data_IF_313850137316
#
_entry.id   IF_313850137316
#
_cell.length_a   1.000
_cell.length_b   1.000
_cell.length_c   1.000
_cell.angle_alpha   90.00
_cell.angle_beta   90.00
_cell.angle_gamma   90.00
#
_symmetry.space_group_name_H-M   'P 1'
#
loop_
_entity.id
_entity.type
_entity.pdbx_description
1 polymer ?
#
# COMPACT_ATOMS: atom_id res chain seq x y z
N UNK A 1 16.69 -39.25 -15.14
CA UNK A 1 16.10 -39.00 -15.67
C UNK A 1 16.38 -39.29 -16.80
N UNK A 2 16.12 -39.91 -18.64
CA UNK A 2 16.21 -39.85 -19.80
C UNK A 2 15.60 -38.56 -19.92
N UNK A 3 16.43 -37.55 -20.65
CA UNK A 3 16.73 -36.12 -21.02
C UNK A 3 15.16 -36.49 -21.95
N UNK A 4 15.03 -37.39 -23.05
CA UNK A 4 13.69 -37.64 -23.85
C UNK A 4 12.16 -37.50 -22.91
N UNK A 5 12.41 -38.33 -21.88
CA UNK A 5 11.52 -38.15 -21.05
C UNK A 5 10.72 -36.93 -20.42
N UNK A 6 12.06 -36.04 -20.14
CA UNK A 6 11.62 -34.89 -19.03
C UNK A 6 11.11 -33.65 -20.56
N UNK A 7 11.96 -33.98 -21.67
CA UNK A 7 11.12 -33.43 -22.93
C UNK A 7 9.63 -33.77 -23.32
N UNK A 8 9.06 -35.20 -23.14
CA UNK A 8 8.14 -35.30 -23.10
C UNK A 8 6.82 -34.65 -22.19
N UNK A 9 7.54 -34.99 -20.77
CA UNK A 9 6.63 -34.60 -19.70
C UNK A 9 5.85 -32.58 -19.86
N UNK A 10 7.36 -32.28 -20.39
CA UNK A 10 6.69 -30.84 -20.29
C UNK A 10 5.86 -30.57 -21.52
N UNK A 11 5.96 -30.52 -22.73
CA UNK A 11 5.24 -30.82 -23.85
C UNK A 11 3.98 -31.19 -23.89
N UNK A 12 3.97 -32.48 -22.87
CA UNK A 12 2.31 -32.53 -22.66
C UNK A 12 1.46 -31.69 -22.19
N UNK A 13 2.01 -31.68 -20.90
CA UNK A 13 1.71 -30.17 -19.83
C UNK A 13 1.04 -28.82 -20.99
N UNK A 14 2.39 -28.48 -21.63
CA UNK A 14 1.94 -27.41 -22.42
C UNK A 14 0.42 -28.16 -23.08
N UNK A 15 0.32 -29.04 -24.44
CA UNK A 15 -0.36 -29.67 -25.12
C UNK A 15 -1.97 -29.53 -24.60
N UNK A 16 -1.57 -30.04 -22.97
CA UNK A 16 -2.75 -29.90 -22.43
C UNK A 16 -3.86 -28.33 -22.28
N UNK A 17 -2.60 -27.50 -21.58
CA UNK A 17 -3.22 -25.94 -21.86
C UNK A 17 -3.43 -25.70 -22.91
N UNK A 18 -3.08 -25.62 -23.94
CA UNK A 18 -3.11 -25.46 -25.28
C UNK A 18 -4.45 -25.86 -25.96
N UNK A 19 -4.65 -27.41 -25.93
CA UNK A 19 -5.99 -28.30 -26.58
C UNK A 19 -6.77 -27.86 -25.77
N UNK A 20 -7.12 -27.77 -24.20
CA UNK A 20 -7.88 -27.49 -23.74
C UNK A 20 -8.79 -25.93 -23.79
N UNK A 21 -7.92 -24.82 -23.95
CA UNK A 21 -8.15 -23.38 -23.73
C UNK A 21 -8.46 -22.86 -25.28
N UNK A 22 -7.89 -23.62 -26.27
CA UNK A 22 -8.82 -23.59 -27.65
C UNK A 22 -9.89 -24.47 -28.03
N UNK A 23 -10.77 -25.86 -27.29
CA UNK A 23 -11.56 -26.20 -26.71
C UNK A 23 -13.02 -25.17 -26.42
N UNK A 24 -12.03 -24.57 -24.87
CA UNK A 24 -12.85 -23.82 -24.49
C UNK A 24 -13.47 -22.05 -25.47
N UNK A 25 -12.17 -21.87 -25.94
CA UNK A 25 -12.31 -20.55 -26.77
C UNK A 25 -13.55 -20.76 -28.32
N UNK A 26 -13.41 -21.99 -28.30
CA UNK A 26 -14.17 -22.07 -29.99
C UNK A 26 -15.69 -22.63 -29.38
N UNK A 27 -15.97 -22.47 -27.83
CA UNK A 27 -17.21 -22.82 -27.37
C UNK A 27 -18.06 -21.13 -28.05
N UNK A 28 -19.42 -21.50 -28.56
CA UNK A 28 -19.93 -19.62 -29.21
C UNK A 28 -21.27 -19.91 -27.51
N UNK A 29 -21.31 -20.46 -26.60
CA UNK A 29 -21.54 -19.81 -25.57
C UNK A 29 -21.52 -19.20 -24.79
N UNK A 30 -20.16 -18.90 -24.78
CA UNK A 30 -19.52 -18.03 -23.93
C UNK A 30 -19.22 -16.72 -23.90
N UNK A 31 -19.06 -16.10 -22.72
CA UNK A 31 -19.75 -14.62 -23.21
C UNK A 31 -17.98 -14.02 -23.73
N UNK A 32 -18.21 -13.07 -24.18
CA UNK A 32 -17.17 -12.17 -25.63
C UNK A 32 -15.54 -12.06 -24.50
N UNK A 33 -15.80 -11.34 -22.99
CA UNK A 33 -14.71 -11.51 -22.16
C UNK A 33 -13.70 -12.69 -22.13
N UNK A 34 -14.85 -13.44 -21.87
CA UNK A 34 -14.21 -14.88 -21.51
C UNK A 34 -13.21 -15.66 -22.75
N UNK A 35 -13.82 -14.94 -23.76
CA UNK A 35 -12.92 -15.36 -25.12
C UNK A 35 -11.59 -14.44 -25.00
N UNK A 36 -12.18 -13.38 -24.84
CA UNK A 36 -10.67 -12.64 -25.19
C UNK A 36 -9.32 -13.34 -23.94
N UNK A 37 -10.08 -13.28 -22.58
CA UNK A 37 -9.09 -13.91 -21.31
C UNK A 37 -8.59 -15.66 -21.64
N UNK A 38 -9.32 -16.69 -22.85
CA UNK A 38 -8.52 -17.32 -23.40
C UNK A 38 -8.06 -17.59 -24.43
N UNK A 39 -8.21 -16.59 -25.22
CA UNK A 39 -7.07 -15.98 -26.20
C UNK A 39 -5.65 -15.26 -25.45
N UNK A 40 -5.56 -14.91 -24.42
CA UNK A 40 -4.38 -14.75 -23.98
C UNK A 40 -3.74 -16.24 -22.97
N UNK A 41 -4.64 -16.79 -22.19
CA UNK A 41 -3.95 -17.97 -22.02
C UNK A 41 -3.02 -19.42 -23.27
N UNK A 42 -4.02 -19.07 -24.48
CA UNK A 42 -3.40 -19.95 -25.64
C UNK A 42 -2.09 -18.86 -26.29
N UNK A 43 -2.34 -17.42 -26.40
CA UNK A 43 -0.64 -16.76 -26.61
C UNK A 43 0.34 -16.92 -25.60
N UNK A 44 0.20 -17.39 -24.24
CA UNK A 44 1.11 -17.38 -23.45
C UNK A 44 1.45 -19.02 -23.33
N UNK A 45 0.64 -19.93 -23.79
CA UNK A 45 1.08 -21.29 -24.07
C UNK A 45 1.68 -21.63 -25.32
N UNK A 46 1.61 -20.93 -26.32
CA UNK A 46 2.20 -20.78 -27.05
C UNK A 46 3.51 -20.53 -26.88
N UNK A 47 3.66 -19.24 -26.28
CA UNK A 47 4.95 -18.35 -25.96
C UNK A 47 6.07 -19.84 -25.70
N UNK A 48 4.98 -20.53 -24.06
CA UNK A 48 6.19 -21.33 -23.56
C UNK A 48 6.10 -22.66 -23.84
N UNK A 49 5.34 -23.02 -25.24
CA UNK A 49 6.37 -24.10 -25.94
C UNK A 49 7.38 -23.52 -26.77
N UNK A 50 7.24 -22.58 -27.47
CA UNK A 50 9.00 -21.98 -28.05
C UNK A 50 10.11 -22.10 -27.25
N UNK A 51 9.67 -20.88 -26.39
CA UNK A 51 10.96 -21.20 -25.05
C UNK A 51 11.47 -22.42 -25.23
N UNK A 52 10.56 -23.39 -24.45
CA UNK A 52 11.01 -24.54 -23.75
C UNK A 52 11.29 -25.22 -24.59
N UNK A 53 10.40 -25.27 -26.34
CA UNK A 53 11.78 -25.99 -27.48
C UNK A 53 13.81 -25.32 -27.46
N UNK A 54 13.10 -24.19 -27.47
CA UNK A 54 14.57 -23.11 -27.55
C UNK A 54 15.70 -23.60 -26.50
N UNK A 55 14.70 -23.75 -25.49
CA UNK A 55 15.64 -24.66 -24.17
C UNK A 55 16.10 -26.18 -24.46
N UNK A 56 15.28 -26.79 -24.78
CA UNK A 56 16.01 -28.00 -25.12
C UNK A 56 16.44 -28.26 -26.37
N UNK A 57 16.57 -27.21 -26.90
CA UNK A 57 17.55 -27.78 -28.28
C UNK A 57 18.96 -27.11 -27.93
N UNK A 58 19.22 -25.73 -27.35
CA UNK A 58 20.75 -25.28 -26.74
C UNK A 58 21.10 -26.06 -25.84
N UNK A 59 20.87 -27.29 -25.66
CA UNK A 59 22.18 -28.58 -24.61
C UNK A 59 23.12 -28.07 -24.54
N UNK A 60 23.18 -27.59 -23.11
CA UNK A 60 24.26 -27.33 -22.21
C UNK A 60 25.61 -26.64 -22.38
N UNK A 61 25.41 -25.15 -22.10
CA UNK A 61 26.75 -24.59 -21.86
C UNK A 61 25.99 -23.07 -21.27
N UNK A 62 25.30 -22.99 -20.19
CA UNK A 62 25.14 -21.28 -19.69
C UNK A 62 25.37 -21.09 -18.72
N UNK A 63 25.86 -19.84 -17.92
CA UNK A 63 26.34 -19.49 -16.74
C UNK A 63 25.23 -19.97 -16.18
N UNK A 64 25.49 -19.66 -14.93
CA UNK A 64 24.34 -19.32 -13.75
C UNK A 64 23.52 -18.07 -13.89
N UNK A 65 24.34 -16.78 -14.27
CA UNK A 65 23.37 -16.02 -14.86
C UNK A 65 22.32 -16.00 -15.62
N UNK A 66 22.57 -16.84 -16.79
CA UNK A 66 21.54 -17.18 -18.07
C UNK A 66 20.56 -18.49 -17.60
N UNK A 67 20.70 -18.74 -16.61
CA UNK A 67 19.63 -19.60 -16.11
C UNK A 67 18.75 -19.13 -15.07
N UNK A 68 18.98 -18.21 -14.54
CA UNK A 68 18.17 -17.24 -13.63
C UNK A 68 17.14 -16.40 -14.72
N UNK A 69 18.02 -16.21 -15.50
CA UNK A 69 17.11 -15.30 -16.96
C UNK A 69 16.05 -15.85 -17.56
N UNK A 70 16.56 -16.95 -17.87
CA UNK A 70 15.67 -18.43 -18.88
C UNK A 70 14.59 -19.01 -17.80
N UNK A 71 15.01 -18.87 -16.48
CA UNK A 71 13.97 -19.10 -15.59
C UNK A 71 13.00 -18.19 -15.28
N UNK A 72 12.99 -17.00 -15.30
CA UNK A 72 11.86 -16.08 -15.33
C UNK A 72 11.42 -15.81 -16.73
N UNK A 73 12.27 -16.09 -17.92
CA UNK A 73 11.73 -15.67 -18.98
C UNK A 73 10.26 -17.02 -19.21
N UNK A 74 10.85 -18.16 -18.81
CA UNK A 74 9.34 -19.65 -18.79
C UNK A 74 8.66 -19.09 -17.98
N UNK A 75 8.91 -18.56 -16.71
CA UNK A 75 8.20 -18.32 -15.39
C UNK A 75 6.52 -17.70 -16.00
N UNK A 76 6.96 -17.00 -16.60
CA UNK A 76 6.34 -15.38 -17.47
C UNK A 76 4.98 -15.98 -17.95
N UNK A 77 5.29 -17.25 -18.93
CA UNK A 77 3.76 -17.48 -19.54
C UNK A 77 3.41 -18.14 -18.57
N UNK A 78 3.79 -18.87 -18.09
CA UNK A 78 3.25 -20.12 -17.27
C UNK A 78 2.05 -19.39 -16.19
N UNK A 79 2.70 -18.50 -15.21
CA UNK A 79 1.87 -17.54 -14.20
C UNK A 79 0.74 -16.95 -15.17
N UNK A 80 1.32 -16.52 -16.54
CA UNK A 80 -0.10 -16.12 -17.20
C UNK A 80 -1.06 -17.11 -17.46
N UNK A 81 -0.96 -18.12 -18.16
CA UNK A 81 -1.79 -18.97 -18.07
C UNK A 81 -2.72 -19.49 -16.67
N UNK A 82 -1.64 -19.40 -15.24
CA UNK A 82 -2.32 -19.95 -14.42
C UNK A 82 -3.58 -18.55 -13.63
N UNK A 83 -2.98 -17.30 -14.15
CA UNK A 83 -3.98 -16.10 -13.06
C UNK A 83 -4.51 -16.23 -14.36
N UNK A 84 -4.92 -16.16 -15.41
CA UNK A 84 -6.34 -16.23 -16.30
C UNK A 84 -6.75 -16.98 -16.14
N UNK A 85 -6.60 -18.24 -16.12
CA UNK A 85 -7.47 -19.24 -15.84
C UNK A 85 -8.31 -19.05 -14.37
N UNK A 86 -7.28 -18.87 -13.63
CA UNK A 86 -8.09 -18.29 -11.54
C UNK A 86 -9.57 -17.49 -12.36
N UNK A 87 -9.03 -16.14 -13.03
CA UNK A 87 -9.83 -15.24 -13.29
C UNK A 87 -11.50 -16.28 -13.69
N UNK A 88 -11.05 -16.97 -14.92
CA UNK A 88 -11.86 -17.69 -15.29
C UNK A 88 -12.61 -18.41 -14.22
N UNK A 89 -12.06 -18.92 -13.82
CA UNK A 89 -12.64 -19.77 -12.58
C UNK A 89 -13.86 -19.03 -11.32
N UNK A 90 -13.22 -17.96 -11.33
CA UNK A 90 -13.71 -17.44 -10.29
C UNK A 90 -15.41 -16.84 -10.58
N UNK A 91 -15.14 -16.42 -12.12
CA UNK A 91 -16.29 -15.90 -13.08
C UNK A 91 -17.24 -17.21 -13.35
N UNK A 92 -16.69 -18.30 -13.68
CA UNK A 92 -17.36 -19.48 -13.90
C UNK A 92 -18.26 -20.13 -12.30
N UNK A 93 -17.58 -19.65 -10.92
CA UNK A 93 -18.16 -19.66 -9.80
C UNK A 93 -19.50 -19.23 -10.00
N UNK A 94 -19.16 -17.78 -10.04
CA UNK A 94 -20.35 -16.80 -9.50
C UNK A 94 -21.27 -16.89 -11.01
N UNK A 95 -21.36 -17.67 -11.65
CA UNK A 95 -22.09 -17.87 -12.97
C UNK A 95 -22.35 -19.34 -12.80
N UNK A 96 -22.39 -19.94 -11.62
CA UNK A 96 -22.55 -21.12 -11.62
C UNK A 96 -22.46 -22.25 -12.71
N UNK A 97 -21.26 -21.96 -13.25
CA UNK A 97 -21.08 -23.10 -14.78
C UNK A 97 -19.73 -23.77 -14.12
N UNK A 98 -20.59 -24.81 -13.83
CA UNK A 98 -19.77 -26.25 -13.19
C UNK A 98 -18.87 -27.17 -14.41
N UNK A 99 -19.56 -26.83 -15.80
CA UNK A 99 -18.73 -27.54 -16.20
C UNK A 99 -17.07 -26.64 -16.53
N UNK A 100 -17.21 -25.64 -17.57
CA UNK A 100 -16.03 -24.60 -17.12
C UNK A 100 -15.22 -24.58 -16.15
N UNK A 101 -15.54 -24.33 -15.05
CA UNK A 101 -15.06 -24.55 -13.57
C UNK A 101 -14.14 -25.72 -13.59
N UNK A 102 -14.26 -27.41 -13.88
CA UNK A 102 -13.31 -27.87 -14.58
C UNK A 102 -12.68 -28.16 -15.37
N UNK A 103 -13.06 -27.40 -16.74
CA UNK A 103 -11.93 -27.61 -17.66
C UNK A 103 -11.37 -26.50 -17.10
N UNK A 104 -11.17 -24.78 -16.83
CA UNK A 104 -10.48 -24.18 -16.50
C UNK A 104 -9.61 -24.43 -15.04
N UNK A 105 -10.31 -25.11 -13.81
CA UNK A 105 -9.42 -26.33 -13.15
C UNK A 105 -8.13 -26.99 -13.65
N UNK A 106 -8.84 -27.50 -14.82
CA UNK A 106 -7.05 -28.15 -15.60
C UNK A 106 -6.55 -27.69 -16.05
N UNK A 107 -6.76 -26.85 -16.86
CA UNK A 107 -5.87 -25.63 -17.40
C UNK A 107 -4.85 -25.28 -16.58
N UNK A 108 -5.36 -24.61 -15.53
CA UNK A 108 -4.56 -23.94 -14.13
C UNK A 108 -3.79 -25.19 -13.65
N UNK A 109 -3.89 -26.59 -13.44
CA UNK A 109 -3.68 -27.76 -12.74
C UNK A 109 -2.23 -28.46 -13.67
N UNK A 110 -2.43 -28.39 -15.42
CA UNK A 110 -1.47 -28.59 -16.23
C UNK A 110 -0.40 -27.33 -16.21
N UNK A 111 -0.47 -26.04 -15.91
CA UNK A 111 0.42 -25.19 -15.78
C UNK A 111 1.24 -24.84 -14.27
N UNK A 112 0.40 -25.58 -13.60
CA UNK A 112 1.31 -25.07 -12.33
C UNK A 112 2.17 -26.46 -11.78
N UNK A 113 1.87 -27.57 -12.46
CA UNK A 113 2.24 -29.00 -12.69
C UNK A 113 3.43 -28.47 -13.83
N UNK A 114 3.84 -28.17 -14.60
CA UNK A 114 4.48 -27.74 -15.42
C UNK A 114 5.97 -27.06 -14.57
N UNK A 115 5.54 -25.59 -13.84
CA UNK A 115 6.39 -24.80 -13.26
C UNK A 115 6.98 -25.64 -12.41
N UNK A 116 6.03 -26.54 -11.64
CA UNK A 116 7.13 -27.59 -10.31
C UNK A 116 8.31 -28.52 -10.81
N UNK A 117 7.15 -29.04 -11.99
CA UNK A 117 8.62 -29.76 -12.46
C UNK A 117 9.84 -29.37 -13.08
N UNK A 118 9.31 -27.96 -13.90
CA UNK A 118 10.55 -26.99 -14.08
C UNK A 118 11.90 -26.66 -12.99
N UNK A 119 11.10 -26.09 -12.00
CA UNK A 119 11.88 -25.59 -10.62
C UNK A 119 12.40 -26.45 -9.94
N UNK A 120 12.09 -28.10 -9.77
CA UNK A 120 12.51 -28.98 -8.65
C UNK A 120 13.66 -29.33 -9.80
N UNK A 121 14.05 -29.59 -11.37
CA UNK A 121 14.49 -30.18 -12.32
C UNK A 121 16.34 -29.30 -12.51
N UNK A 122 15.71 -27.88 -12.59
CA UNK A 122 16.78 -26.90 -12.89
C UNK A 122 17.35 -26.03 -12.08
N UNK A 123 16.59 -25.23 -10.60
CA UNK A 123 17.03 -24.95 -10.04
C UNK A 123 16.78 -25.06 -8.73
N UNK A 124 15.99 -26.08 -8.08
CA UNK A 124 16.30 -26.62 -6.71
C UNK A 124 17.87 -27.60 -6.79
N UNK A 125 18.99 -26.79 -5.11
CA UNK A 125 20.30 -27.57 -5.30
C UNK A 125 19.89 -29.11 -4.84
N UNK A 126 20.47 -29.87 -5.85
CA UNK A 126 20.74 -31.18 -5.40
C UNK A 126 21.57 -31.98 -4.01
N UNK A 127 20.81 -31.46 -2.81
CA UNK A 127 20.99 -32.12 -1.19
C UNK A 127 21.04 -33.57 -1.57
N UNK A 128 22.32 -34.56 -1.37
CA UNK A 128 22.72 -35.28 -1.32
C UNK A 128 21.55 -36.05 -0.01
N UNK A 129 21.34 -37.03 0.34
CA UNK A 129 20.47 -37.58 1.67
C UNK A 129 21.55 -37.84 2.79
N UNK A 130 21.43 -37.31 4.06
CA UNK A 130 21.72 -37.17 4.89
C UNK A 130 20.77 -37.28 6.01
N UNK A 131 20.51 -38.50 6.84
CA UNK A 131 20.34 -39.20 7.89
C UNK A 131 19.71 -38.37 8.80
N UNK A 132 18.67 -38.98 9.35
CA UNK A 132 17.63 -39.22 10.30
C UNK A 132 18.55 -38.75 11.29
N UNK A 133 17.62 -37.37 12.26
CA UNK A 133 17.58 -37.76 13.33
C UNK A 133 16.07 -36.55 13.60
N UNK A 134 15.44 -35.95 14.74
CA UNK A 134 13.80 -35.35 14.57
C UNK A 134 14.06 -34.15 15.24
N UNK A 135 13.50 -32.80 14.92
CA UNK A 135 12.97 -31.56 15.50
C UNK A 135 11.32 -31.96 15.71
N UNK A 136 11.11 -31.80 17.01
CA UNK A 136 10.04 -31.65 17.98
C UNK A 136 8.78 -30.59 17.62
N UNK A 137 8.06 -31.10 17.16
CA UNK A 137 6.31 -30.55 17.51
C UNK A 137 5.98 -29.51 16.96
N UNK A 138 5.24 -29.10 15.93
CA UNK A 138 4.28 -28.47 15.67
C UNK A 138 3.01 -29.36 15.10
N UNK A 139 1.92 -29.50 16.28
CA UNK A 139 0.72 -30.26 15.85
C UNK A 139 0.03 -28.92 15.59
N UNK A 140 -0.45 -29.14 14.02
CA UNK A 140 -1.68 -28.22 13.21
C UNK A 140 -2.54 -29.41 13.96
N UNK A 141 -3.91 -28.79 14.61
CA UNK A 141 -5.15 -29.48 14.83
C UNK A 141 -6.02 -29.26 13.02
N UNK A 142 -6.23 -29.92 13.10
CA UNK A 142 -7.07 -31.07 11.70
C UNK A 142 -7.99 -29.64 11.41
N UNK A 143 -9.07 -28.97 10.63
CA UNK A 143 -9.71 -28.32 10.51
C UNK A 143 -11.15 -28.83 10.26
N UNK A 144 -11.89 -28.97 11.82
CA UNK A 144 -13.47 -28.91 11.61
C UNK A 144 -14.18 -27.74 12.54
N UNK A 145 -15.26 -27.58 12.10
CA UNK A 145 -15.99 -26.42 12.83
C UNK A 145 -15.77 -25.13 12.72
N UNK A 146 -14.61 -24.21 12.01
CA UNK A 146 -14.38 -22.66 12.02
C UNK A 146 -15.37 -22.15 10.64
N UNK A 147 -16.21 -22.80 10.33
CA UNK A 147 -16.85 -22.42 8.85
C UNK A 147 -18.11 -20.98 9.21
N UNK A 148 -18.26 -21.60 10.12
CA UNK A 148 -19.48 -20.71 10.59
C UNK A 148 -19.19 -19.13 11.54
N UNK A 149 -18.07 -19.39 11.79
CA UNK A 149 -17.40 -18.48 12.40
C UNK A 149 -17.11 -17.20 12.17
N UNK A 150 -16.43 -17.55 10.39
CA UNK A 150 -15.99 -16.73 9.61
C UNK A 150 -16.89 -15.73 8.56
N UNK A 151 -18.40 -16.14 8.75
CA UNK A 151 -19.61 -15.52 8.07
C UNK A 151 -20.09 -14.28 8.93
N UNK A 152 -19.85 -14.56 10.14
CA UNK A 152 -20.17 -12.98 10.94
C UNK A 152 -19.52 -12.02 11.05
N UNK A 153 -17.98 -11.89 11.01
CA UNK A 153 -17.06 -10.90 10.57
C UNK A 153 -16.99 -10.58 9.43
N UNK A 154 -17.85 -11.05 8.16
CA UNK A 154 -17.30 -10.88 7.12
C UNK A 154 -18.38 -9.32 6.95
N UNK A 155 -19.63 -9.67 7.44
CA UNK A 155 -20.84 -8.31 7.50
C UNK A 155 -20.50 -7.03 7.72
N UNK A 156 -19.70 -7.27 8.60
CA UNK A 156 -18.45 -5.34 9.10
C UNK A 156 -17.43 -5.04 8.93
N UNK A 157 -17.07 -5.49 8.02
CA UNK A 157 -15.67 -4.80 6.90
C UNK A 157 -15.87 -4.20 6.00
N UNK A 158 -15.64 -2.09 6.24
CA UNK A 158 -15.75 -1.44 5.30
C UNK A 158 -15.09 -1.82 4.20
N UNK A 159 -16.14 -1.83 3.01
CA UNK A 159 -15.56 -1.77 1.48
C UNK A 159 -14.44 -0.20 1.32
N UNK A 160 -13.34 -0.75 1.85
CA UNK A 160 -12.16 -0.23 2.45
C UNK A 160 -11.35 0.38 0.95
N UNK A 161 -12.01 1.42 -0.12
CA UNK A 161 -12.18 1.62 -1.77
C UNK A 161 -10.42 2.53 -1.69
N UNK A 162 -9.27 2.44 -2.11
CA UNK A 162 -8.28 3.18 -2.17
C UNK A 162 -7.65 2.86 -3.22
N UNK A 163 -6.25 4.50 -3.09
CA UNK A 163 -5.86 4.01 -4.69
C UNK A 163 -4.47 3.28 -4.27
N UNK A 164 -3.94 2.45 -4.97
CA UNK A 164 -3.33 1.47 -5.24
C UNK A 164 -1.97 1.44 -6.39
N UNK A 165 -1.04 1.84 -6.05
CA UNK A 165 0.16 1.56 -7.01
C UNK A 165 0.62 0.44 -7.26
N UNK A 166 0.57 0.08 -8.22
CA UNK A 166 0.98 -1.19 -8.36
C UNK A 166 2.57 -1.07 -9.68
N UNK A 167 3.43 -2.08 -9.10
CA UNK A 167 4.95 -1.54 -9.43
C UNK A 167 5.11 -3.21 -10.08
N UNK A 168 5.47 -3.64 -10.99
CA UNK A 168 5.82 -4.74 -12.08
C UNK A 168 6.38 -4.48 -13.41
N UNK A 169 7.46 -5.26 -13.56
CA UNK A 169 7.69 -4.53 -14.88
C UNK A 169 7.20 -5.44 -16.19
N UNK A 170 6.39 -6.87 -16.11
CA UNK A 170 5.47 -7.25 -16.72
C UNK A 170 4.41 -6.48 -17.13
N UNK A 171 3.70 -6.52 -18.01
CA UNK A 171 2.93 -5.68 -18.82
C UNK A 171 1.67 -6.78 -18.00
N UNK A 172 1.60 -7.98 -18.64
CA UNK A 172 0.32 -8.56 -18.13
C UNK A 172 -0.06 -8.91 -16.46
N UNK A 173 1.23 -8.70 -15.83
CA UNK A 173 1.07 -9.24 -14.28
C UNK A 173 0.57 -7.84 -13.45
N UNK A 174 0.52 -6.61 -14.49
CA UNK A 174 -0.10 -5.52 -14.07
C UNK A 174 -1.67 -5.48 -14.39
N UNK A 175 -2.02 -5.99 -16.10
CA UNK A 175 -3.07 -5.79 -16.12
C UNK A 175 -3.79 -6.58 -15.13
N UNK A 176 -3.80 -8.14 -14.91
CA UNK A 176 -3.75 -8.85 -14.01
C UNK A 176 -4.48 -8.38 -12.64
N UNK A 177 -3.50 -7.78 -12.17
CA UNK A 177 -3.52 -7.19 -10.85
C UNK A 177 -4.39 -6.28 -10.90
N UNK A 178 -4.46 -4.86 -11.72
CA UNK A 178 -5.35 -4.68 -12.00
C UNK A 178 -6.67 -4.55 -12.26
N UNK A 179 -7.07 -5.57 -12.87
CA UNK A 179 -8.51 -5.73 -13.43
C UNK A 179 -9.08 -6.28 -11.75
N UNK A 180 -8.30 -7.33 -11.17
CA UNK A 180 -8.53 -7.71 -9.61
C UNK A 180 -8.36 -7.11 -8.51
N UNK A 181 -8.00 -5.77 -8.61
CA UNK A 181 -8.22 -4.74 -7.54
C UNK A 181 -8.83 -4.11 -8.17
N UNK A 182 -9.14 -3.95 -9.15
CA UNK A 182 -10.28 -2.88 -9.36
C UNK A 182 -11.65 -3.67 -9.33
N UNK A 183 -11.74 -4.66 -9.24
CA UNK A 183 -13.01 -5.91 -8.92
C UNK A 183 -13.46 -5.73 -7.82
N UNK A 184 -12.62 -5.39 -6.72
CA UNK A 184 -12.36 -4.91 -4.87
C UNK A 184 -13.10 -3.43 -5.01
N UNK A 185 -13.14 -2.88 -6.01
CA UNK A 185 -13.45 -1.59 -5.60
C UNK A 185 -12.52 -0.54 -5.77
N UNK A 186 -10.86 -1.17 -5.78
CA UNK A 186 -9.89 0.05 -5.83
C UNK A 186 -9.85 0.66 -6.80
N UNK A 187 -9.04 2.13 -6.72
CA UNK A 187 -8.27 2.71 -7.76
C UNK A 187 -7.12 2.21 -7.88
N UNK A 188 -6.56 1.47 -9.82
CA UNK A 188 -5.10 1.32 -9.68
C UNK A 188 -3.99 2.08 -10.53
N UNK A 189 -3.40 2.62 -10.10
CA UNK A 189 -2.13 2.93 -11.02
C UNK A 189 -1.12 2.09 -11.10
N UNK A 190 -0.55 2.24 -12.50
CA UNK A 190 0.25 1.38 -12.89
C UNK A 190 1.77 2.05 -12.68
N UNK A 191 2.34 1.42 -12.79
CA UNK A 191 3.89 1.68 -12.86
C UNK A 191 5.12 0.58 -13.36
N UNK A 192 5.83 0.56 -14.93
CA UNK A 192 6.26 -0.31 -15.27
C UNK A 192 7.71 -0.62 -14.53
N UNK A 193 8.48 0.52 -13.99
CA UNK A 193 9.40 -0.21 -13.48
C UNK A 193 9.63 0.80 -11.90
N UNK A 194 10.91 0.85 -11.47
CA UNK A 194 10.97 1.32 -9.97
C UNK A 194 11.24 2.90 -10.20
N UNK A 195 12.09 3.02 -11.35
CA UNK A 195 12.48 4.36 -12.17
C UNK A 195 10.57 5.32 -12.09
N UNK A 196 9.58 4.14 -12.93
CA UNK A 196 8.48 4.96 -13.15
C UNK A 196 7.91 5.35 -11.67
N UNK A 197 7.97 4.67 -10.87
CA UNK A 197 7.47 4.51 -9.65
C UNK A 197 7.85 5.43 -8.92
N UNK A 198 8.96 5.66 -8.88
CA UNK A 198 9.44 6.94 -7.93
C UNK A 198 9.19 8.34 -9.33
N UNK A 199 9.38 8.48 -9.89
CA UNK A 199 9.02 9.60 -11.04
C UNK A 199 7.40 9.60 -11.08
N UNK A 200 6.47 8.92 -11.06
CA UNK A 200 4.78 8.93 -10.34
C UNK A 200 4.23 9.50 -9.23
N UNK A 201 5.46 9.29 -7.76
CA UNK A 201 5.20 9.41 -6.81
C UNK A 201 5.95 11.41 -6.74
N UNK A 202 7.13 11.78 -7.29
CA UNK A 202 7.59 13.36 -7.64
C UNK A 202 6.72 14.14 -8.55
N UNK A 203 6.13 13.72 -9.29
CA UNK A 203 5.07 14.33 -10.01
C UNK A 203 4.12 14.41 -9.40
N UNK A 204 3.06 13.82 -8.68
CA UNK A 204 1.94 13.56 -7.95
C UNK A 204 1.74 13.66 -6.22
N UNK A 205 2.42 14.71 -5.98
CA UNK A 205 2.32 15.04 -4.43
C UNK A 205 1.34 14.95 -3.62
N UNK A 206 0.18 15.13 -4.01
CA UNK A 206 -1.52 15.72 -4.21
C UNK A 206 -2.33 14.76 -4.30
N UNK A 207 -1.19 13.61 -4.99
CA UNK A 207 -2.43 12.03 -5.32
C UNK A 207 -1.53 10.75 -5.30
N UNK A 208 -1.10 10.51 -4.15
CA UNK A 208 -0.51 9.33 -3.43
C UNK A 208 -1.51 8.78 -3.10
N UNK A 209 -0.52 7.25 -3.15
CA UNK A 209 -1.37 5.80 -3.37
C UNK A 209 -1.17 5.62 -1.70
N UNK A 210 -2.42 5.12 -1.63
CA UNK A 210 -2.71 4.54 -0.28
C UNK A 210 -2.01 3.17 0.11
N UNK A 211 -1.43 2.81 -1.08
CA UNK A 211 -0.84 1.53 -0.84
C UNK A 211 -0.12 0.92 -2.19
N UNK A 212 0.95 0.87 -1.85
CA UNK A 212 2.19 0.07 -3.36
C UNK A 212 2.50 -1.17 -3.06
N UNK A 213 1.72 -1.87 -4.21
CA UNK A 213 2.49 -3.19 -4.54
C UNK A 213 3.91 -3.27 -5.24
N UNK A 214 4.48 -3.65 -4.87
CA UNK A 214 6.37 -3.85 -5.10
C UNK A 214 6.67 -5.19 -5.53
N UNK A 215 7.15 -5.22 -6.71
CA UNK A 215 7.81 -6.54 -7.46
C UNK A 215 9.28 -6.27 -6.54
N UNK A 216 9.50 -7.48 -6.26
CA UNK A 216 10.77 -7.84 -5.85
C UNK A 216 11.67 -7.90 -7.03
N UNK A 217 11.83 -8.57 -7.95
CA UNK A 217 12.65 -9.20 -9.22
C UNK A 217 12.30 -7.70 -10.45
N UNK A 218 13.04 -7.12 -10.73
CA UNK A 218 12.62 -5.85 -12.41
C UNK A 218 13.88 -6.05 -12.76
N UNK A 219 14.15 -5.49 -13.80
CA UNK A 219 15.06 -5.57 -14.48
C UNK A 219 16.23 -4.42 -14.59
N UNK A 220 15.81 -3.36 -14.16
CA UNK A 220 16.21 -1.92 -13.60
C UNK A 220 16.24 -1.97 -11.87
N UNK A 221 15.63 -1.38 -11.73
CA UNK A 221 15.86 -1.06 -10.21
C UNK A 221 15.02 -1.61 -9.82
N UNK A 222 15.86 -2.64 -8.67
CA UNK A 222 14.89 -3.96 -8.29
C UNK A 222 13.93 -3.50 -6.94
N UNK A 223 13.38 -4.12 -6.60
CA UNK A 223 12.08 -3.61 -5.56
C UNK A 223 12.74 -2.91 -4.02
N UNK A 224 13.99 -4.04 -3.99
CA UNK A 224 14.68 -3.69 -2.29
C UNK A 224 14.99 -2.16 -2.46
N UNK A 225 15.61 -1.63 -3.76
CA UNK A 225 16.31 -0.68 -4.12
C UNK A 225 15.22 0.50 -3.80
N UNK A 226 13.77 0.36 -4.67
CA UNK A 226 13.04 0.80 -4.54
C UNK A 226 12.16 0.96 -3.12
N UNK A 227 12.02 0.29 -2.66
CA UNK A 227 11.80 0.56 -0.76
C UNK A 227 12.49 1.10 -0.17
N UNK A 228 13.79 1.37 -0.35
CA UNK A 228 14.92 1.87 0.13
C UNK A 228 14.55 3.59 0.08
N UNK A 229 14.82 3.94 -1.21
CA UNK A 229 14.38 5.09 -1.09
C UNK A 229 12.78 5.46 -1.12
N UNK A 230 11.67 4.50 -0.85
CA UNK A 230 10.82 5.38 -0.33
C UNK A 230 10.40 5.40 1.15
N UNK A 231 11.20 4.59 2.20
CA UNK A 231 11.49 4.66 3.30
C UNK A 231 12.73 5.89 3.98
N UNK A 232 13.40 6.49 3.32
CA UNK A 232 14.06 7.38 2.98
C UNK A 232 13.46 9.13 2.75
N UNK A 233 12.56 9.22 2.13
CA UNK A 233 11.79 10.70 1.64
C UNK A 233 10.57 10.58 3.32
N UNK A 234 10.80 11.73 3.44
CA UNK A 234 9.70 12.15 4.85
C UNK A 234 8.01 12.03 3.84
N UNK A 235 7.95 12.24 2.55
CA UNK A 235 6.65 12.53 2.04
C UNK A 235 5.93 11.18 1.69
N UNK A 236 6.78 10.07 1.29
CA UNK A 236 6.43 8.72 1.04
C UNK A 236 6.26 7.51 2.06
N UNK A 237 7.57 7.83 3.00
CA UNK A 237 7.81 6.68 4.14
C UNK A 237 6.60 5.92 4.60
N UNK A 238 5.93 6.57 4.96
CA UNK A 238 4.25 6.19 5.76
C UNK A 238 3.55 5.45 4.90
N UNK A 239 4.06 5.55 3.30
CA UNK A 239 2.82 4.95 2.54
C UNK A 239 3.70 3.04 2.80
N UNK A 240 2.16 2.72 2.86
CA UNK A 240 2.74 1.20 2.92
C UNK A 240 2.86 0.21 1.82
N UNK A 241 3.99 -0.37 1.77
CA UNK A 241 4.47 -0.78 0.34
C UNK A 241 3.98 -2.64 0.80
N UNK A 242 3.96 -3.67 0.23
CA UNK A 242 3.56 -5.20 0.30
C UNK A 242 4.85 -5.07 -1.06
N UNK A 243 5.76 -6.04 -0.64
CA UNK A 243 6.41 -6.69 -1.94
C UNK A 243 5.81 -7.58 -2.46
N UNK A 244 5.59 -8.68 -3.34
CA UNK A 244 5.49 -9.01 -4.55
C UNK A 244 6.48 -9.86 -4.70
N UNK A 245 7.00 -11.32 -4.46
CA UNK A 245 8.22 -12.25 -4.01
C UNK A 245 8.14 -13.82 -4.44
N UNK A 246 8.88 -14.36 -4.82
CA UNK A 246 8.74 -15.96 -5.08
C UNK A 246 8.36 -16.80 -3.97
N UNK A 247 8.21 -17.65 -3.64
CA UNK A 247 7.82 -18.45 -2.60
C UNK A 247 9.35 -19.18 -2.11
N UNK A 248 10.04 -19.20 -2.72
CA UNK A 248 11.45 -19.78 -2.20
C UNK A 248 12.25 -18.00 -1.84
N UNK A 249 12.64 -17.44 -1.40
CA UNK A 249 13.32 -15.93 -1.54
C UNK A 249 12.77 -15.83 0.42
N UNK A 250 12.98 -16.83 1.05
CA UNK A 250 12.52 -16.79 2.63
C UNK A 250 13.55 -15.61 3.34
N UNK A 251 14.88 -15.70 2.60
CA UNK A 251 15.74 -14.47 3.40
C UNK A 251 15.62 -12.85 2.60
N UNK A 252 14.99 -12.73 1.35
CA UNK A 252 15.16 -11.91 0.67
C UNK A 252 13.73 -10.94 1.47
N UNK A 253 12.63 -11.28 1.96
CA UNK A 253 11.40 -11.31 2.57
C UNK A 253 11.61 -10.67 3.90
N UNK A 254 12.65 -11.44 4.55
CA UNK A 254 12.99 -10.86 6.01
C UNK A 254 13.82 -9.91 6.35
N UNK A 255 14.80 -9.43 4.47
CA UNK A 255 15.48 -8.22 4.54
C UNK A 255 14.43 -6.47 4.29
N UNK A 256 13.55 -7.21 3.30
CA UNK A 256 12.76 -6.40 3.45
C UNK A 256 11.37 -5.92 4.34
N UNK A 257 11.19 -6.60 5.10
CA UNK A 257 10.40 -6.15 6.28
C UNK A 257 10.84 -5.69 7.14
N UNK A 258 12.43 -6.04 7.45
CA UNK A 258 13.53 -5.14 8.28
C UNK A 258 14.10 -3.48 7.43
N UNK A 259 13.73 -3.65 5.87
CA UNK A 259 13.83 -2.07 5.49
C UNK A 259 12.60 -1.39 5.67
N UNK A 260 11.57 -2.27 6.46
CA UNK A 260 10.30 -1.18 6.41
C UNK A 260 9.21 -1.42 5.59
N UNK A 261 9.28 -2.60 4.64
CA UNK A 261 7.60 -3.02 4.28
C UNK A 261 6.89 -3.33 4.80
N UNK A 262 5.68 -3.23 4.72
CA UNK A 262 4.38 -3.30 5.74
C UNK A 262 4.25 -4.98 5.45
N UNK A 263 4.24 -5.78 4.31
CA UNK A 263 4.11 -6.92 4.04
C UNK A 263 4.48 -7.49 3.10
N UNK A 264 4.48 -8.67 3.03
CA UNK A 264 4.74 -9.65 1.08
C UNK A 264 3.89 -10.67 1.02
N UNK A 265 3.83 -10.57 -0.52
CA UNK A 265 2.86 -11.79 -0.94
C UNK A 265 3.88 -12.67 -1.98
N UNK A 266 3.83 -13.72 -1.53
CA UNK A 266 4.26 -14.85 -2.61
C UNK A 266 3.33 -15.11 -3.91
N UNK A 267 4.42 -15.18 -4.94
CA UNK A 267 4.24 -15.97 -6.20
C UNK A 267 4.39 -17.27 -6.20
N UNK A 268 3.05 -17.65 -6.99
CA UNK A 268 2.02 -17.54 -6.95
C UNK A 268 1.03 -17.29 -5.79
N UNK A 269 0.13 -16.25 -5.46
CA UNK A 269 -0.80 -16.48 -4.33
C UNK A 269 -2.28 -16.44 -4.61
N UNK A 270 -2.93 -16.70 -3.56
CA UNK A 270 -4.82 -17.16 -3.81
C UNK A 270 -4.93 -15.62 -3.69
N UNK A 271 -5.82 -15.57 -4.44
CA UNK A 271 -7.07 -14.22 -4.50
C UNK A 271 -7.36 -13.59 -3.52
N UNK A 272 -7.49 -14.88 -2.46
CA UNK A 272 -8.42 -14.18 -1.35
C UNK A 272 -7.25 -13.62 -0.81
N UNK A 273 -5.88 -13.98 -0.79
CA UNK A 273 -4.72 -13.41 0.52
C UNK A 273 -4.38 -12.18 -0.09
N UNK A 274 -4.11 -12.01 -1.27
CA UNK A 274 -4.04 -10.52 -2.11
C UNK A 274 -5.07 -9.55 -1.37
N UNK A 275 -6.14 -10.02 -1.52
CA UNK A 275 -7.59 -8.87 -0.67
C UNK A 275 -7.50 -9.18 0.65
N UNK A 276 -7.01 -10.04 1.85
CA UNK A 276 -7.23 -9.62 2.79
C UNK A 276 -5.53 -8.86 3.09
N UNK A 277 -4.64 -8.86 2.54
CA UNK A 277 -3.37 -8.13 2.49
C UNK A 277 -3.38 -6.82 2.30
N UNK A 278 -3.95 -6.70 1.05
CA UNK A 278 -4.03 -4.97 0.32
C UNK A 278 -5.59 -4.13 1.38
N UNK A 279 -6.87 -5.14 1.91
CA UNK A 279 -8.00 -4.42 2.59
C UNK A 279 -7.16 -4.30 4.04
N UNK A 280 -6.10 -5.33 4.48
CA UNK A 280 -5.66 -4.47 5.95
C UNK A 280 -5.01 -3.50 5.77
N UNK A 281 -3.76 -3.13 4.63
CA UNK A 281 -3.12 -1.91 4.52
C UNK A 281 -3.50 -0.86 4.08
N UNK A 282 -4.95 -0.98 3.37
CA UNK A 282 -5.56 0.25 3.21
C UNK A 282 -6.21 0.46 4.31
N UNK A 283 -7.04 0.21 4.77
CA UNK A 283 -8.01 0.40 6.51
C UNK A 283 -7.04 0.76 6.93
N UNK A 284 -5.56 0.07 7.60
CA UNK A 284 -4.50 0.57 8.45
C UNK A 284 -4.15 2.13 8.06
N UNK A 285 -3.78 2.35 6.56
CA UNK A 285 -3.21 3.86 6.30
C UNK A 285 -4.28 5.13 6.54
N UNK A 286 -5.79 4.21 6.14
CA UNK A 286 -6.66 5.18 6.24
C UNK A 286 -7.04 5.68 7.67
N UNK A 287 -6.71 4.53 8.67
CA UNK A 287 -6.75 5.36 10.27
C UNK A 287 -5.98 5.84 10.95
N UNK A 288 -4.23 5.89 10.03
CA UNK A 288 -3.27 6.67 10.87
C UNK A 288 -3.59 7.86 9.92
N UNK A 289 -3.78 8.10 8.59
CA UNK A 289 -4.16 9.31 8.36
C UNK A 289 -5.34 9.99 8.97
N UNK A 290 -6.30 9.34 9.30
CA UNK A 290 -7.61 10.16 10.14
C UNK A 290 -7.17 10.41 11.75
N UNK A 291 -6.38 9.43 12.09
CA UNK A 291 -5.63 9.77 13.47
C UNK A 291 -4.91 11.27 13.41
N UNK A 292 -4.26 11.47 12.69
CA UNK A 292 -3.20 12.62 12.32
C UNK A 292 -3.81 14.18 12.23
N UNK A 293 -5.33 13.71 10.98
CA UNK A 293 -5.97 15.09 11.09
C UNK A 293 -6.94 15.37 12.28
N UNK A 294 -7.34 14.31 13.63
CA UNK A 294 -7.46 14.38 14.32
C UNK A 294 -6.90 15.24 15.82
N UNK A 295 -5.52 14.99 16.04
CA UNK A 295 -4.51 15.30 16.65
C UNK A 295 -4.24 16.20 16.09
N UNK A 296 -4.32 17.06 14.94
CA UNK A 296 -4.07 18.12 14.21
C UNK A 296 -5.39 19.23 14.54
N UNK A 297 -5.98 18.35 14.81
CA UNK A 297 -7.64 19.10 14.68
C UNK A 297 -7.24 19.89 16.18
N UNK A 298 -7.22 18.63 17.43
CA UNK A 298 -6.94 18.98 19.01
C UNK A 298 -5.96 20.01 19.10
N UNK A 299 -5.20 19.78 17.92
CA UNK A 299 -3.84 21.08 18.39
C UNK A 299 -4.17 22.96 17.82
N UNK A 300 -5.14 22.56 17.09
CA UNK A 300 -5.82 24.37 16.37
C UNK A 300 -6.72 24.40 17.57
N UNK A 301 -7.54 23.24 17.75
CA UNK A 301 -8.61 24.51 19.17
C UNK A 301 -7.83 24.56 20.11
N UNK A 302 -6.94 23.91 20.70
CA UNK A 302 -5.74 23.96 21.93
C UNK A 302 -5.41 25.58 21.71
N UNK A 303 -4.51 25.82 20.60
CA UNK A 303 -3.81 26.86 20.07
C UNK A 303 -5.09 28.10 20.14
N UNK A 304 -6.19 28.11 19.32
CA UNK A 304 -7.25 29.03 19.50
C UNK A 304 -7.84 29.03 20.80
N UNK A 305 -7.81 28.19 21.66
CA UNK A 305 -8.51 28.60 23.27
C UNK A 305 -7.19 29.10 23.90
N UNK A 306 -5.85 28.93 23.90
CA UNK A 306 -4.96 29.37 24.80
C UNK A 306 -5.43 31.43 23.97
N UNK A 307 -4.77 31.24 22.70
CA UNK A 307 -4.83 32.69 22.50
C UNK A 307 -5.87 33.41 23.03
N UNK A 308 -7.25 32.71 22.88
CA UNK A 308 -8.50 33.49 23.65
C UNK A 308 -8.25 34.24 25.01
N UNK A 309 -7.55 33.02 25.71
CA UNK A 309 -7.56 32.82 27.03
C UNK A 309 -6.38 34.24 27.09
N UNK A 310 -5.40 34.48 26.66
CA UNK A 310 -4.06 34.93 27.00
C UNK A 310 -5.13 36.40 26.55
N UNK A 311 -5.70 36.60 25.54
CA UNK A 311 -6.55 38.15 25.48
C UNK A 311 -7.40 38.87 26.49
N UNK A 312 -7.94 37.97 27.26
CA UNK A 312 -8.27 38.44 28.56
C UNK A 312 -7.56 38.52 29.87
N UNK A 313 -6.63 37.72 29.93
CA UNK A 313 -6.47 37.67 31.06
C UNK A 313 -4.44 37.39 31.00
N UNK A 314 -3.70 37.94 32.00
CA UNK A 314 -2.29 37.97 32.39
C UNK A 314 -1.83 36.68 31.73
N UNK A 315 -1.03 36.22 31.39
CA UNK A 315 0.19 34.39 31.07
C UNK A 315 0.01 33.88 32.27
N UNK A 316 0.70 34.88 33.60
CA UNK A 316 0.91 34.21 34.74
C UNK A 316 -0.89 33.71 35.53
N UNK A 317 -1.48 34.13 35.40
CA UNK A 317 -3.34 33.94 35.84
C UNK A 317 -3.66 33.10 34.82
N UNK A 318 -3.00 32.78 33.55
CA UNK A 318 -3.87 31.92 32.67
C UNK A 318 -3.18 30.55 32.62
N UNK A 319 -1.99 30.59 33.14
CA UNK A 319 -1.06 29.10 33.28
C UNK A 319 -1.69 28.73 34.54
N UNK A 320 -1.69 29.36 35.83
CA UNK A 320 -2.29 29.01 36.97
C UNK A 320 -3.51 28.49 37.04
N UNK A 321 -4.24 29.16 36.73
CA UNK A 321 -6.24 28.46 36.06
C UNK A 321 -5.84 26.97 35.21
N UNK A 322 -5.12 26.57 34.28
CA UNK A 322 -4.56 25.84 33.93
C UNK A 322 -4.10 24.60 34.75
N UNK A 323 -3.57 24.84 35.45
CA UNK A 323 -2.80 24.42 36.64
C UNK A 323 -3.82 23.79 37.67
N UNK A 324 -5.68 23.92 37.37
CA UNK A 324 -6.11 23.74 38.52
C UNK A 324 -6.80 24.51 39.62
N UNK A 325 -5.81 25.97 39.63
CA UNK A 325 -5.68 26.20 40.90
C UNK A 325 -6.98 27.55 41.07
N UNK A 326 -7.90 27.86 41.89
CA UNK A 326 -9.33 28.16 41.92
C UNK A 326 -9.53 29.54 42.75
N UNK A 327 -8.47 29.89 43.16
CA UNK A 327 -8.33 31.02 43.99
C UNK A 327 -6.91 31.64 43.84
N UNK A 328 -7.36 33.17 42.75
CA UNK A 328 -6.71 33.90 41.79
C UNK A 328 -6.17 34.76 42.40
N UNK A 329 -6.36 34.88 43.88
CA UNK A 329 -6.15 36.55 44.62
C UNK A 329 -4.75 36.32 45.05
N UNK A 330 -4.34 37.20 44.27
CA UNK A 330 -2.59 37.94 44.45
C UNK A 330 -2.57 38.88 45.65
N UNK A 331 -1.58 39.12 46.45
CA UNK A 331 -2.03 40.24 47.12
C UNK A 331 -0.05 40.41 46.98
N UNK A 332 -0.35 42.33 46.71
CA UNK A 332 0.80 42.91 46.28
C UNK A 332 0.99 43.94 47.58
N UNK A 333 2.43 43.91 48.83
CA UNK A 333 2.13 44.92 49.74
C UNK A 333 2.51 46.15 48.96
N UNK A 334 3.04 46.83 48.08
CA UNK A 334 3.28 47.90 47.48
C UNK A 334 2.72 48.00 45.93
N UNK A 335 1.66 48.66 45.63
CA UNK A 335 1.31 48.93 44.31
C UNK A 335 1.25 50.20 43.60
N UNK A 336 1.52 50.16 42.86
CA UNK A 336 1.87 51.77 41.73
C UNK A 336 0.22 51.55 40.47
N UNK A 337 -0.36 52.36 40.77
CA UNK A 337 -1.51 52.75 39.65
C UNK A 337 -1.40 53.72 39.19
N UNK A 338 -0.78 53.72 37.61
CA UNK A 338 -1.01 54.64 36.91
C UNK A 338 -2.44 54.57 36.30
N UNK A 339 -3.11 55.98 36.00
CA UNK A 339 -4.18 56.57 35.24
C UNK A 339 -3.64 57.79 34.70
N UNK A 340 -4.04 56.66 32.80
CA UNK A 340 -3.83 58.46 31.54
C UNK A 340 -5.34 58.26 30.94
N UNK A 341 -5.34 58.84 30.58
CA UNK A 341 -6.34 59.64 29.62
C UNK A 341 -5.78 60.51 28.29
N UNK A 342 -6.97 59.97 27.18
CA UNK A 342 -6.72 61.40 26.13
C UNK A 342 -7.09 62.52 26.14
N UNK A 343 -5.99 63.49 26.39
CA UNK A 343 -6.62 64.90 26.33
C UNK A 343 -7.36 65.37 25.31
N UNK A 344 -8.76 65.87 25.32
CA UNK A 344 -9.23 66.55 23.99
C UNK A 344 -9.84 65.17 22.67
N UNK A 345 -10.18 63.90 23.32
CA UNK A 345 -10.50 62.53 22.92
C UNK A 345 -11.88 62.99 21.97
N UNK A 346 -12.58 63.90 22.60
CA UNK A 346 -14.44 63.44 22.39
C UNK A 346 -14.36 65.23 21.14
N UNK A 347 -13.38 65.95 21.29
CA UNK A 347 -13.39 66.87 20.11
C UNK A 347 -12.75 66.21 19.12
N UNK A 348 -11.50 65.31 19.14
CA UNK A 348 -10.57 64.48 18.20
C UNK A 348 -11.79 63.50 17.26
N UNK A 349 -12.49 62.82 18.30
CA UNK A 349 -13.07 61.85 17.33
C UNK A 349 -14.72 62.47 16.91
N UNK A 350 -14.81 63.63 17.06
CA UNK A 350 -15.71 64.08 16.30
C UNK A 350 -15.10 64.75 14.73
N UNK A 351 -14.48 64.96 14.70
CA UNK A 351 -13.90 65.56 13.83
C UNK A 351 -12.95 64.33 12.91
N UNK A 352 -12.70 63.25 12.97
CA UNK A 352 -12.52 62.38 12.41
C UNK A 352 -12.99 61.15 11.97
N UNK A 353 -12.58 60.42 10.73
CA UNK A 353 -13.07 59.15 10.10
C UNK A 353 -13.17 57.91 11.39
N UNK A 354 -14.05 57.36 11.67
CA UNK A 354 -14.04 56.13 12.82
C UNK A 354 -13.01 55.10 12.32
N UNK A 355 -12.18 54.83 10.64
CA UNK A 355 -11.28 53.86 10.97
C UNK A 355 -9.90 54.17 11.37
N UNK A 356 -9.81 55.73 11.09
CA UNK A 356 -8.72 56.70 11.42
C UNK A 356 -8.81 56.79 12.59
N UNK A 357 -9.67 57.08 13.45
CA UNK A 357 -9.83 56.99 15.24
C UNK A 357 -9.24 55.55 15.52
N UNK A 358 -9.74 54.60 14.96
CA UNK A 358 -9.32 53.02 15.50
C UNK A 358 -7.78 52.82 15.21
N UNK A 359 -7.52 53.45 14.09
CA UNK A 359 -6.33 53.35 13.73
C UNK A 359 -5.27 54.16 14.57
N UNK A 360 -5.61 55.02 14.80
CA UNK A 360 -4.68 55.19 16.10
C UNK A 360 -4.34 54.90 17.47
N UNK A 361 -6.10 54.83 17.81
CA UNK A 361 -6.02 54.16 19.10
C UNK A 361 -5.57 53.01 19.29
N UNK A 362 -5.11 51.98 18.20
CA UNK A 362 -4.72 50.45 17.96
C UNK A 362 -3.29 50.85 18.41
N UNK A 363 -2.60 52.13 17.45
CA UNK A 363 -0.91 52.46 17.51
C UNK A 363 -0.92 52.92 19.05
N UNK A 364 -1.35 53.68 19.75
CA UNK A 364 -1.29 54.33 20.80
C UNK A 364 -1.29 53.25 21.88
N UNK A 365 -2.34 52.06 22.07
CA UNK A 365 -2.24 51.08 22.76
C UNK A 365 -1.50 49.97 22.56
N UNK A 366 -0.79 49.76 20.95
CA UNK A 366 -0.11 48.89 20.90
C UNK A 366 1.86 49.09 21.13
N UNK A 367 2.03 50.44 21.53
CA UNK A 367 2.96 50.79 21.50
C UNK A 367 2.80 51.33 23.22
N UNK A 368 1.83 51.28 23.82
CA UNK A 368 1.35 51.17 25.28
C UNK A 368 1.72 49.80 25.77
N UNK A 369 1.53 49.01 25.29
CA UNK A 369 1.55 47.63 25.16
C UNK A 369 2.99 47.13 25.12
N UNK A 370 3.68 47.05 24.40
CA UNK A 370 5.38 47.13 24.33
C UNK A 370 5.76 47.97 25.15
N UNK A 371 6.10 49.15 25.73
CA UNK A 371 6.42 49.69 26.96
C UNK A 371 6.10 49.03 28.73
N UNK A 372 4.54 48.89 28.35
CA UNK A 372 4.42 47.72 29.80
C UNK A 372 5.15 46.39 29.78
N UNK A 373 4.90 46.11 28.63
CA UNK A 373 6.07 44.51 28.58
C UNK A 373 7.62 44.99 28.77
N UNK A 374 8.26 45.84 27.97
CA UNK A 374 9.63 45.93 28.18
C UNK A 374 10.22 46.41 29.81
N UNK A 375 9.12 47.08 30.52
CA UNK A 375 9.21 47.67 31.41
C UNK A 375 8.39 46.28 32.96
N UNK A 376 8.50 45.15 32.12
CA UNK A 376 7.35 44.19 33.08
C UNK A 376 6.08 44.51 34.31
N UNK A 377 5.68 45.80 33.55
CA UNK A 377 4.34 46.68 34.24
C UNK A 377 2.99 45.69 33.96
N UNK A 378 2.23 44.87 34.62
CA UNK A 378 1.33 44.72 34.48
C UNK A 378 -0.04 45.96 33.85
N UNK A 379 -0.64 45.24 33.26
CA UNK A 379 -1.76 46.09 32.50
C UNK A 379 -3.23 45.54 33.03
N UNK A 380 -3.81 46.36 33.88
CA UNK A 380 -5.45 46.07 34.40
C UNK A 380 -6.18 47.01 33.94
N UNK A 381 -7.19 46.54 32.49
CA UNK A 381 -7.80 47.00 31.83
C UNK A 381 -7.61 48.51 31.48
N UNK A 382 -7.23 48.58 29.76
CA UNK A 382 -7.72 49.96 29.61
C UNK A 382 -9.52 49.38 29.42
N UNK A 383 -10.28 49.97 30.01
CA UNK A 383 -11.39 50.80 30.23
C UNK A 383 -11.73 52.37 29.58
N UNK A 384 -12.23 52.13 28.50
CA UNK A 384 -12.53 53.59 27.27
C UNK A 384 -13.48 52.95 25.93
#
# INVERSE_FOLDING_TARGET
>A
MDPLALRHELRTLINHVIGAAELLRDDPSLPKAWRDDLERILQSGRSLENLTAEFLDTGGTRSGSDLGRLYHDLRTPVNHIIGYAELLIEEAEDAENQRLHVDLRRIRSAAANWLELFHDRFVAPREAPSDEDPHPGAHFPSPDSKADRLRSAAELRSEATGIILLVDDDEYNRDLLSRRLEGLGHRVKQADSGAACLSFLERSPDDLPDLILLDMVMPDLNGDAVLERLKENESWSEIPVVMISALDDQSGIARCIERGAEDYLPKPFHPAILRARVESCVEKRKLREAEREHLARIEQEQAKSERLLLNVLPRPIAERLKAGEKEIADYFPNVTVLFADLVDFTRLSSDTEPDVIVGLLNSLFSRFDLLAQWHGLEKIKTIG
#
